data_IF_842329223777
#
_entry.id   IF_842329223777
#
_cell.length_a   1.000
_cell.length_b   1.000
_cell.length_c   1.000
_cell.angle_alpha   90.00
_cell.angle_beta   90.00
_cell.angle_gamma   90.00
#
_symmetry.space_group_name_H-M   'P 1'
#
loop_
_entity.id
_entity.type
_entity.pdbx_description
1 polymer ?
#
# COMPACT_ATOMS: atom_id res chain seq x y z
N UNK A 1 3.79 -21.45 1.21
CA UNK A 1 4.47 -20.36 0.91
C UNK A 1 5.94 -19.65 1.75
N UNK A 2 6.93 -20.03 1.94
CA UNK A 2 8.04 -19.58 2.72
C UNK A 2 8.86 -18.57 2.35
N UNK A 3 8.54 -17.49 2.78
CA UNK A 3 9.13 -16.21 2.60
C UNK A 3 10.50 -15.92 3.26
N UNK A 4 11.10 -15.18 2.37
CA UNK A 4 13.03 -15.04 3.47
C UNK A 4 12.23 -13.86 4.43
N UNK A 5 13.26 -14.01 5.61
CA UNK A 5 12.99 -12.86 6.94
C UNK A 5 12.64 -11.29 5.92
N UNK A 6 13.47 -11.20 5.33
CA UNK A 6 13.66 -9.95 4.51
C UNK A 6 12.69 -9.42 3.33
N UNK A 7 11.61 -10.16 2.41
CA UNK A 7 11.12 -10.27 1.91
C UNK A 7 9.46 -10.33 2.79
N UNK A 8 9.27 -10.83 3.59
CA UNK A 8 8.40 -10.37 4.50
C UNK A 8 8.15 -9.30 5.37
N UNK A 9 9.29 -8.96 6.14
CA UNK A 9 9.50 -7.52 6.77
C UNK A 9 9.34 -6.50 5.79
N UNK A 10 9.75 -6.75 4.37
CA UNK A 10 9.11 -5.63 3.39
C UNK A 10 7.61 -5.06 2.54
N UNK A 11 7.01 -6.93 2.72
CA UNK A 11 5.59 -7.12 2.62
C UNK A 11 5.22 -6.15 3.65
N UNK A 12 5.28 -6.47 5.03
CA UNK A 12 5.24 -6.21 6.37
C UNK A 12 4.64 -4.45 6.07
N UNK A 13 6.41 -4.22 5.59
CA UNK A 13 6.54 -2.46 5.86
C UNK A 13 5.59 -1.44 4.98
N UNK A 14 5.61 -2.40 3.91
CA UNK A 14 4.08 -2.30 2.66
C UNK A 14 3.14 -1.86 2.79
N UNK A 15 2.63 -3.28 3.44
CA UNK A 15 1.13 -3.19 4.27
C UNK A 15 0.39 -2.02 5.02
N UNK A 16 2.16 -1.91 6.19
CA UNK A 16 1.64 -1.17 7.07
C UNK A 16 1.57 0.60 6.96
N UNK A 17 2.30 0.84 6.06
CA UNK A 17 1.85 2.49 5.44
C UNK A 17 0.92 2.63 4.39
N UNK A 18 0.58 1.13 3.64
CA UNK A 18 -0.65 1.65 3.00
C UNK A 18 -1.93 1.32 3.88
N UNK A 19 -2.01 0.84 4.99
CA UNK A 19 -3.07 0.33 6.08
C UNK A 19 -2.83 2.17 7.41
N UNK A 20 -1.95 2.73 7.02
CA UNK A 20 -2.08 4.12 7.41
C UNK A 20 -2.47 5.51 6.67
N UNK A 21 -2.12 5.27 5.39
CA UNK A 21 -2.69 6.04 4.20
C UNK A 21 -4.09 6.00 4.12
N UNK A 22 -4.87 4.81 4.13
CA UNK A 22 -6.26 4.33 4.01
C UNK A 22 -6.97 5.14 5.67
N UNK A 23 -6.40 4.95 6.57
CA UNK A 23 -6.51 5.02 7.92
C UNK A 23 -6.77 6.42 8.32
N UNK A 24 -5.78 7.94 7.55
CA UNK A 24 -5.71 8.98 7.84
C UNK A 24 -6.11 9.50 6.44
N UNK A 25 -6.28 8.94 5.58
CA UNK A 25 -6.41 9.64 4.19
C UNK A 25 -8.23 9.37 3.51
N UNK A 26 -8.03 7.61 3.52
CA UNK A 26 -9.59 7.76 2.60
C UNK A 26 -10.36 7.79 3.18
N UNK A 27 -10.75 7.72 4.57
CA UNK A 27 -11.82 7.93 5.14
C UNK A 27 -12.98 6.47 4.85
N UNK A 28 -12.72 5.24 4.15
CA UNK A 28 -12.82 3.73 4.32
C UNK A 28 -13.40 3.35 5.82
N UNK A 29 -14.38 2.50 5.91
CA UNK A 29 -14.59 1.97 6.99
C UNK A 29 -13.91 0.87 7.36
N UNK A 30 -13.00 0.58 6.32
CA UNK A 30 -12.15 -0.92 6.51
C UNK A 30 -11.33 -1.09 4.98
N UNK A 31 -10.35 -1.45 4.82
CA UNK A 31 -9.38 -2.19 3.91
C UNK A 31 -9.20 -3.71 3.69
N UNK A 32 -8.98 -4.10 2.78
CA UNK A 32 -8.58 -5.50 2.62
C UNK A 32 -7.58 -5.74 2.04
N UNK A 33 -6.73 -6.93 2.69
CA UNK A 33 -5.43 -7.53 2.26
C UNK A 33 -4.78 -8.56 1.81
N UNK A 34 -5.05 -8.71 0.44
CA UNK A 34 -4.66 -10.16 0.29
C UNK A 34 -3.08 -10.30 -0.43
N UNK A 35 -2.40 -11.65 0.30
CA UNK A 35 -0.99 -12.43 -0.10
C UNK A 35 -1.27 -13.86 -0.50
N UNK A 36 -1.14 -13.51 -1.99
CA UNK A 36 -0.97 -14.56 -2.63
C UNK A 36 0.53 -15.10 -3.03
N UNK A 37 1.04 -16.53 -2.73
CA UNK A 37 2.05 -17.23 -3.34
C UNK A 37 1.83 -17.44 -5.05
N UNK A 38 2.20 -17.01 -5.80
CA UNK A 38 2.42 -17.60 -6.69
C UNK A 38 3.95 -18.60 -7.65
N UNK A 39 3.72 -19.28 -8.09
CA UNK A 39 4.92 -20.16 -8.79
C UNK A 39 6.11 -18.44 -9.34
N UNK A 40 7.09 -18.50 -8.36
CA UNK A 40 8.64 -17.57 -8.52
C UNK A 40 7.66 -15.70 -8.46
N UNK A 41 7.04 -15.91 -7.46
CA UNK A 41 6.51 -14.63 -7.33
C UNK A 41 5.64 -14.55 -5.80
N UNK A 42 5.45 -13.26 -5.59
CA UNK A 42 4.60 -12.77 -4.65
C UNK A 42 3.35 -11.55 -4.77
N UNK A 43 2.05 -12.03 -4.69
CA UNK A 43 1.24 -10.90 -4.90
C UNK A 43 0.49 -10.39 -3.76
N UNK A 44 1.01 -9.07 -3.37
CA UNK A 44 0.20 -8.65 -2.29
C UNK A 44 -1.04 -7.66 -3.15
N UNK A 45 -1.84 -7.74 -2.42
CA UNK A 45 -3.02 -6.38 -3.32
C UNK A 45 -3.44 -5.61 -1.78
N UNK A 46 -3.79 -4.58 -1.71
CA UNK A 46 -4.17 -3.59 -0.73
C UNK A 46 -5.64 -3.41 -1.39
N UNK A 47 -6.80 -2.82 -0.84
CA UNK A 47 -7.46 -1.95 -1.47
C UNK A 47 -8.91 -1.57 -0.45
N UNK A 48 -8.63 -0.40 -0.68
CA UNK A 48 -9.82 0.66 0.61
C UNK A 48 -11.32 0.97 -0.57
N UNK A 49 -11.97 0.89 0.20
CA UNK A 49 -13.60 1.70 -0.44
C UNK A 49 -13.70 3.28 -0.38
N UNK A 50 -12.59 3.63 0.03
CA UNK A 50 -12.53 5.61 0.22
C UNK A 50 -12.99 6.43 -0.90
N UNK A 51 -12.21 7.69 -0.30
CA UNK A 51 -12.14 8.32 -1.38
C UNK A 51 -11.29 8.61 -2.50
N UNK A 52 -10.26 7.92 -2.85
CA UNK A 52 -9.34 7.78 -3.28
C UNK A 52 -8.09 8.71 -3.45
N UNK A 53 -7.11 8.94 -3.96
CA UNK A 53 -6.07 10.02 -3.93
C UNK A 53 -5.77 10.66 -5.39
N UNK A 54 -5.39 11.73 -5.59
CA UNK A 54 -5.31 12.30 -7.02
C UNK A 54 -3.32 12.21 -7.24
N UNK A 55 -3.20 11.81 -7.79
CA UNK A 55 -1.94 11.08 -8.02
C UNK A 55 -1.34 12.47 -9.29
N UNK A 56 0.25 12.74 -8.48
CA UNK A 56 1.08 13.56 -9.13
C UNK A 56 0.52 14.11 -10.52
N UNK A 57 0.12 13.64 -11.47
CA UNK A 57 -0.47 13.94 -12.82
C UNK A 57 -1.12 15.47 -12.88
N UNK A 58 -1.98 15.64 -11.78
CA UNK A 58 -3.36 16.44 -11.82
C UNK A 58 -2.35 17.80 -10.92
N UNK A 59 -1.63 17.53 -9.36
CA UNK A 59 -1.09 18.15 -8.95
C UNK A 59 0.20 18.79 -8.22
N UNK A 60 0.52 19.60 -9.62
CA UNK A 60 1.81 20.26 -9.48
C UNK A 60 1.24 21.65 -8.88
N UNK A 61 2.11 21.15 -7.59
CA UNK A 61 1.85 22.43 -6.51
C UNK A 61 1.61 21.97 -5.33
N UNK A 62 2.81 21.72 -4.83
CA UNK A 62 3.04 21.53 -3.29
C UNK A 62 2.25 20.15 -2.12
N UNK A 63 2.76 19.20 -2.13
CA UNK A 63 2.65 18.35 -1.11
C UNK A 63 4.23 17.06 -1.34
N UNK A 64 4.95 17.50 -0.13
CA UNK A 64 5.94 16.77 0.40
C UNK A 64 5.13 15.29 0.84
N UNK A 65 4.59 14.20 0.16
CA UNK A 65 4.82 13.01 0.88
C UNK A 65 5.02 11.99 -0.07
N UNK A 66 5.84 11.35 -0.09
CA UNK A 66 6.50 10.26 -0.40
C UNK A 66 6.18 8.78 -0.57
N UNK A 67 5.25 8.54 0.17
CA UNK A 67 4.68 7.30 0.58
C UNK A 67 4.02 6.20 -0.48
N UNK A 68 3.91 7.06 -1.21
CA UNK A 68 3.40 5.73 -3.00
C UNK A 68 4.34 5.71 -3.63
N UNK A 69 5.82 6.66 -3.80
CA UNK A 69 6.80 6.48 -4.57
C UNK A 69 7.81 5.64 -4.38
N UNK A 70 8.62 6.19 -2.80
CA UNK A 70 9.22 5.20 -2.23
C UNK A 70 8.87 4.02 -1.52
N UNK A 71 8.50 3.37 -1.81
CA UNK A 71 8.22 2.00 -1.85
C UNK A 71 9.31 1.38 -3.01
#
# INVERSE_FOLDING_TARGET
>A
MRLDAELALSLFRIVQEALQNAAKHSGAEGALVKLNGEPGLVRLVIEDSGCGFLTDVERRGNYRGYGLILM
#
